data_IF_149485366626
#
_entry.id   IF_149485366626
#
_cell.length_a   1.000
_cell.length_b   1.000
_cell.length_c   1.000
_cell.angle_alpha   90.00
_cell.angle_beta   90.00
_cell.angle_gamma   90.00
#
_symmetry.space_group_name_H-M   'P 1'
#
loop_
_entity.id
_entity.type
_entity.pdbx_description
1 polymer ?
#
# COMPACT_ATOMS: atom_id res chain seq x y z
N UNK A 1 -20.26 -7.81 20.80
CA UNK A 1 -19.93 -9.19 20.51
C UNK A 1 -18.99 -9.23 21.36
N UNK A 2 -18.75 -10.20 22.15
CA UNK A 2 -17.26 -10.76 22.63
C UNK A 2 -16.45 -11.44 21.79
N UNK A 3 -15.30 -11.26 21.18
CA UNK A 3 -14.67 -11.79 20.43
C UNK A 3 -13.36 -12.45 20.62
N UNK A 4 -13.02 -13.76 20.55
CA UNK A 4 -12.10 -14.65 21.22
C UNK A 4 -11.54 -15.66 20.39
N UNK A 5 -10.21 -16.69 20.61
CA UNK A 5 -9.93 -17.21 20.07
C UNK A 5 -9.88 -18.77 21.52
N UNK A 6 -10.24 -19.47 20.91
CA UNK A 6 -10.29 -20.71 21.48
C UNK A 6 -8.84 -21.04 21.94
N UNK A 7 -8.72 -21.28 22.63
CA UNK A 7 -7.17 -21.64 23.33
C UNK A 7 -6.57 -22.95 22.75
N UNK A 8 -7.73 -24.05 23.27
CA UNK A 8 -7.78 -25.30 22.62
C UNK A 8 -7.86 -25.75 21.00
N UNK A 9 -6.32 -26.27 20.53
CA UNK A 9 -5.73 -25.97 19.30
C UNK A 9 -5.55 -27.70 18.58
N UNK A 10 -6.87 -28.66 18.28
CA UNK A 10 -6.47 -29.50 17.90
C UNK A 10 -6.00 -29.79 16.77
N UNK A 11 -5.66 -31.20 16.47
CA UNK A 11 -4.53 -31.80 15.25
C UNK A 11 -6.16 -31.91 14.62
N UNK A 12 -6.52 -31.62 13.32
CA UNK A 12 -7.93 -32.05 12.98
C UNK A 12 -8.20 -31.85 11.24
N UNK A 13 -7.11 -31.31 10.55
CA UNK A 13 -6.70 -30.88 9.19
C UNK A 13 -6.17 -31.81 8.88
N UNK A 14 -6.40 -33.36 8.19
CA UNK A 14 -5.14 -33.97 6.87
C UNK A 14 -5.02 -33.37 5.72
N UNK A 15 -4.25 -33.36 5.88
CA UNK A 15 -3.27 -33.11 3.80
C UNK A 15 -3.77 -34.62 3.71
N UNK A 16 -4.63 -34.39 2.40
CA UNK A 16 -3.88 -35.67 1.23
C UNK A 16 -2.95 -35.78 1.00
N UNK A 17 -2.15 -35.22 0.30
CA UNK A 17 -0.93 -35.29 -0.17
C UNK A 17 0.15 -36.04 0.65
N UNK A 18 0.38 -35.53 1.63
CA UNK A 18 1.74 -36.09 2.76
C UNK A 18 0.84 -37.28 4.02
N UNK A 19 -0.45 -36.94 4.27
CA UNK A 19 -0.45 -37.54 5.39
C UNK A 19 -0.47 -36.69 6.89
N UNK A 20 -0.20 -35.73 5.99
CA UNK A 20 -0.26 -35.04 8.09
C UNK A 20 -1.12 -34.26 8.34
N UNK A 21 -1.01 -34.27 9.59
CA UNK A 21 -2.21 -33.69 10.31
C UNK A 21 -1.97 -32.38 11.08
N UNK A 22 -2.78 -31.58 10.69
CA UNK A 22 -2.10 -29.64 11.30
C UNK A 22 -3.34 -29.28 12.36
N UNK A 23 -2.46 -28.46 13.04
CA UNK A 23 -3.58 -27.79 13.78
C UNK A 23 -4.65 -26.80 13.20
N UNK A 24 -5.43 -26.88 14.02
CA UNK A 24 -6.61 -25.72 13.90
C UNK A 24 -6.81 -24.73 15.10
N UNK A 25 -7.31 -23.60 14.40
CA UNK A 25 -7.27 -22.69 15.13
C UNK A 25 -9.14 -22.13 15.30
N UNK A 26 -9.35 -21.94 16.25
CA UNK A 26 -11.22 -21.67 16.61
C UNK A 26 -11.18 -20.60 16.76
N UNK A 27 -11.57 -19.49 15.94
CA UNK A 27 -12.13 -18.47 16.45
C UNK A 27 -13.91 -18.54 16.92
N UNK A 28 -14.20 -17.64 18.14
CA UNK A 28 -15.73 -17.48 18.30
C UNK A 28 -15.87 -16.39 18.46
N UNK A 29 -17.42 -16.23 18.52
CA UNK A 29 -18.14 -14.89 19.32
C UNK A 29 -19.18 -15.52 19.89
N UNK A 30 -19.37 -14.19 20.80
CA UNK A 30 -20.64 -14.34 21.98
C UNK A 30 -21.22 -13.09 21.70
N UNK A 31 -22.72 -13.31 21.54
CA UNK A 31 -23.28 -12.31 21.90
C UNK A 31 -24.07 -11.71 24.02
N UNK A 32 -23.84 -10.58 23.95
CA UNK A 32 -23.77 -10.15 25.36
C UNK A 32 -25.33 -10.81 25.95
N UNK A 33 -26.16 -10.26 25.59
CA UNK A 33 -27.59 -10.83 26.15
C UNK A 33 -28.15 -12.49 25.72
N UNK A 34 -28.24 -12.66 24.34
CA UNK A 34 -28.50 -13.78 24.00
C UNK A 34 -27.70 -15.29 24.09
N UNK A 35 -26.04 -15.23 24.66
CA UNK A 35 -24.89 -15.32 24.50
C UNK A 35 -25.29 -16.35 23.37
N UNK A 36 -25.93 -15.86 22.02
CA UNK A 36 -25.70 -16.70 20.89
C UNK A 36 -24.37 -16.60 20.27
N UNK A 37 -23.98 -17.83 19.61
CA UNK A 37 -22.61 -18.33 19.41
C UNK A 37 -22.66 -17.99 17.90
N UNK A 38 -21.03 -17.64 17.67
CA UNK A 38 -20.64 -17.90 16.18
C UNK A 38 -19.12 -18.74 16.21
N UNK A 39 -18.64 -19.84 15.91
CA UNK A 39 -17.53 -19.73 15.82
C UNK A 39 -17.22 -20.45 14.17
N UNK A 40 -15.84 -20.17 13.94
CA UNK A 40 -15.35 -20.65 12.89
C UNK A 40 -13.56 -21.61 12.80
N UNK A 41 -13.30 -22.38 12.36
CA UNK A 41 -11.97 -23.09 12.50
C UNK A 41 -11.09 -22.04 10.85
N UNK A 42 -9.50 -21.73 11.34
CA UNK A 42 -8.52 -21.11 10.39
C UNK A 42 -7.29 -21.68 10.72
N UNK A 43 -6.52 -21.47 9.67
CA UNK A 43 -4.86 -22.43 9.82
C UNK A 43 -4.17 -21.38 10.70
N UNK A 44 -4.42 -20.11 11.40
CA UNK A 44 -3.45 -19.47 12.17
C UNK A 44 -4.40 -17.94 12.93
N UNK A 45 -3.50 -17.90 13.87
CA UNK A 45 -4.56 -16.72 14.71
C UNK A 45 -3.94 -15.37 14.05
N UNK A 46 -3.53 -15.30 12.75
CA UNK A 46 -2.93 -13.97 12.62
C UNK A 46 -4.26 -12.91 12.32
N UNK A 47 -4.01 -11.53 12.49
CA UNK A 47 -4.64 -10.77 12.16
C UNK A 47 -5.39 -9.98 11.21
N UNK A 48 -4.84 -10.90 9.84
CA UNK A 48 -6.03 -10.97 8.77
C UNK A 48 -7.16 -12.19 9.08
N UNK A 49 -6.32 -13.00 9.65
CA UNK A 49 -7.62 -14.24 10.15
C UNK A 49 -8.95 -14.14 11.45
N UNK A 50 -8.07 -13.32 12.02
CA UNK A 50 -9.19 -12.08 13.36
C UNK A 50 -10.29 -11.37 12.51
N UNK A 51 -9.35 -10.31 11.50
CA UNK A 51 -10.60 -9.45 10.76
C UNK A 51 -11.35 -9.99 9.66
N UNK A 52 -11.17 -11.68 9.14
CA UNK A 52 -12.13 -12.26 8.45
C UNK A 52 -12.91 -12.87 9.19
N UNK A 53 -12.86 -13.26 10.37
CA UNK A 53 -13.46 -14.11 11.36
C UNK A 53 -14.42 -12.87 11.74
N UNK A 54 -13.93 -11.45 11.96
CA UNK A 54 -15.21 -10.86 12.76
C UNK A 54 -15.96 -10.06 11.48
N UNK A 55 -15.39 -10.26 9.91
CA UNK A 55 -16.37 -10.31 9.51
C UNK A 55 -17.67 -11.21 9.29
N UNK A 56 -17.07 -12.42 9.00
CA UNK A 56 -18.06 -13.55 8.50
C UNK A 56 -18.90 -13.71 10.05
N UNK A 57 -18.30 -13.27 11.16
CA UNK A 57 -19.51 -13.14 12.35
C UNK A 57 -20.48 -11.93 12.85
N UNK A 58 -20.18 -10.79 11.77
CA UNK A 58 -20.99 -9.85 11.41
C UNK A 58 -22.16 -10.28 10.68
N UNK A 59 -21.64 -10.87 9.35
CA UNK A 59 -22.74 -11.28 8.38
C UNK A 59 -23.38 -12.41 9.16
N UNK A 60 -22.82 -13.31 9.87
CA UNK A 60 -23.43 -14.39 10.43
C UNK A 60 -24.73 -13.63 11.39
N UNK A 61 -24.30 -12.18 12.32
CA UNK A 61 -25.49 -11.67 12.98
C UNK A 61 -26.83 -11.29 12.29
N UNK A 62 -26.69 -10.76 11.14
CA UNK A 62 -27.42 -10.41 9.83
C UNK A 62 -27.37 -8.44 11.07
N UNK A 63 -26.63 -8.02 11.33
CA UNK A 63 -26.25 -6.56 11.86
C UNK A 63 -25.32 -7.04 12.88
N UNK A 64 -25.01 -5.31 12.85
CA UNK A 64 -23.77 -4.70 13.48
C UNK A 64 -23.69 -4.25 14.94
N UNK A 65 -23.15 -5.00 16.52
CA UNK A 65 -23.52 -4.97 17.62
C UNK A 65 -22.67 -3.83 18.00
N UNK A 66 -23.48 -2.78 18.89
CA UNK A 66 -22.99 -1.09 19.24
C UNK A 66 -20.93 -1.40 19.87
N UNK A 67 -20.79 -2.74 20.28
CA UNK A 67 -19.47 -3.06 20.86
C UNK A 67 -18.75 -4.12 20.39
N UNK A 68 -17.44 -4.07 19.75
CA UNK A 68 -16.81 -4.99 19.33
C UNK A 68 -15.51 -5.23 20.69
N UNK A 69 -15.81 -6.69 21.65
CA UNK A 69 -14.72 -6.51 22.91
C UNK A 69 -13.92 -7.97 22.45
N UNK A 70 -12.81 -7.69 21.96
CA UNK A 70 -11.46 -8.68 21.77
C UNK A 70 -11.55 -9.11 22.86
N UNK A 71 -11.24 -10.35 23.19
CA UNK A 71 -10.29 -10.71 24.64
C UNK A 71 -9.13 -10.73 23.76
N UNK A 72 -7.58 -10.19 24.56
CA UNK A 72 -6.35 -10.32 25.12
C UNK A 72 -5.96 -10.84 23.71
N UNK A 73 -5.79 -9.58 22.59
CA UNK A 73 -5.11 -9.49 21.59
C UNK A 73 -3.01 -9.37 22.42
N UNK A 74 -2.45 -10.21 23.68
CA UNK A 74 -1.46 -9.69 24.13
C UNK A 74 -0.59 -10.73 23.44
N UNK A 75 -0.84 -11.62 22.51
CA UNK A 75 0.36 -12.59 21.79
C UNK A 75 0.28 -11.77 20.65
N UNK A 76 -0.20 -10.48 20.30
CA UNK A 76 0.34 -9.66 19.08
C UNK A 76 0.52 -8.38 19.70
N UNK A 77 0.38 -7.97 21.32
CA UNK A 77 1.36 -6.82 21.69
C UNK A 77 2.04 -7.38 22.68
N UNK A 78 3.53 -6.96 22.56
CA UNK A 78 4.32 -6.94 23.46
C UNK A 78 4.96 -5.67 23.24
N UNK A 79 4.62 -4.62 24.08
CA UNK A 79 5.24 -3.59 24.93
C UNK A 79 5.60 -2.99 23.67
N UNK A 80 4.86 -1.19 23.32
CA UNK A 80 5.07 -0.10 22.64
C UNK A 80 5.86 -0.85 21.63
N UNK A 81 5.22 -1.65 20.71
CA UNK A 81 5.53 -2.01 19.46
C UNK A 81 5.47 -2.08 17.92
N UNK A 82 5.92 -2.12 17.02
CA UNK A 82 5.18 -2.51 15.51
C UNK A 82 3.80 -3.08 15.63
N UNK A 83 3.81 -3.83 16.17
CA UNK A 83 2.56 -4.72 16.62
C UNK A 83 1.65 -3.88 17.00
N UNK A 84 2.04 -3.10 17.72
CA UNK A 84 0.36 -2.34 19.13
C UNK A 84 0.08 -1.26 17.97
N UNK A 85 1.07 -0.65 17.13
CA UNK A 85 0.63 0.69 15.81
C UNK A 85 -0.24 -0.29 15.12
N UNK A 86 0.28 -1.63 14.63
CA UNK A 86 -1.01 -2.25 13.59
C UNK A 86 -2.28 -2.38 13.93
N UNK A 87 -2.03 -3.39 15.61
CA UNK A 87 -3.79 -3.29 15.88
C UNK A 87 -4.49 -2.46 16.51
N UNK A 88 -3.75 -0.84 17.03
CA UNK A 88 -4.86 0.19 16.57
C UNK A 88 -5.52 0.78 15.70
N UNK A 89 -4.71 -0.02 14.68
CA UNK A 89 -4.87 0.76 12.68
C UNK A 89 -5.94 -0.18 12.86
N UNK A 90 -6.34 -1.39 13.05
CA UNK A 90 -7.12 -2.52 12.48
C UNK A 90 -8.28 -2.35 13.06
N UNK A 91 -8.81 -1.76 14.65
CA UNK A 91 -9.29 -1.63 15.79
C UNK A 91 -9.77 -0.36 14.82
N UNK A 92 -9.35 0.90 14.74
CA UNK A 92 -9.87 2.09 14.14
C UNK A 92 -10.42 1.93 12.60
N UNK A 93 -9.87 1.23 11.84
CA UNK A 93 -10.29 0.85 10.18
C UNK A 93 -11.59 -0.21 10.84
N UNK A 94 -12.28 -0.95 11.67
CA UNK A 94 -12.83 -1.72 12.11
C UNK A 94 -14.16 -0.65 12.56
N UNK A 95 -13.89 0.04 13.38
CA UNK A 95 -14.69 1.32 14.13
C UNK A 95 -15.39 2.21 13.15
N UNK A 96 -14.03 2.95 12.28
CA UNK A 96 -15.03 3.65 11.10
C UNK A 96 -15.98 2.97 10.47
N UNK A 97 -15.41 2.27 9.68
CA UNK A 97 -16.42 1.04 8.46
C UNK A 97 -17.33 0.58 9.31
N UNK A 98 -17.48 -0.07 10.67
CA UNK A 98 -19.24 -0.49 10.88
C UNK A 98 -19.47 0.21 11.70
N UNK A 99 -18.49 1.91 11.77
CA UNK A 99 -19.34 2.73 13.15
C UNK A 99 -19.71 1.72 13.82
N UNK A 100 -18.88 1.45 14.69
CA UNK A 100 -18.89 0.63 15.76
C UNK A 100 -17.90 1.21 16.91
N UNK A 101 -17.84 0.70 18.54
CA UNK A 101 -16.84 0.92 19.26
C UNK A 101 -15.98 -0.18 19.40
N UNK A 102 -14.55 -0.58 19.19
CA UNK A 102 -13.39 -1.57 19.95
C UNK A 102 -13.01 -1.57 21.25
N UNK A 103 -13.83 -2.21 22.10
CA UNK A 103 -13.36 -2.04 23.44
C UNK A 103 -12.69 -3.22 23.72
N UNK A 104 -11.61 -2.94 23.49
CA UNK A 104 -10.59 -4.29 24.41
C UNK A 104 -10.88 -4.52 26.59
N UNK A 105 -11.00 -5.45 26.46
CA UNK A 105 -11.37 -5.23 28.22
C UNK A 105 -10.13 -4.80 28.79
N UNK A 106 -10.45 -4.07 30.22
CA UNK A 106 -8.90 -3.66 30.72
C UNK A 106 -8.38 -4.68 31.38
N UNK A 107 -7.32 -4.81 31.65
CA UNK A 107 -6.14 -5.56 31.86
C UNK A 107 -6.45 -5.76 33.19
N UNK A 108 -7.05 -5.47 34.11
CA UNK A 108 -7.01 -5.70 35.70
C UNK A 108 -8.07 -5.73 36.26
N UNK A 109 -9.85 -5.42 35.64
CA UNK A 109 -10.97 -6.24 36.22
C UNK A 109 -11.59 -7.16 36.02
N UNK A 110 -11.36 -8.42 36.63
CA UNK A 110 -11.65 -9.60 36.66
C UNK A 110 -13.54 -9.86 36.15
N UNK A 111 -14.26 -9.30 36.17
CA UNK A 111 -15.39 -9.30 36.72
C UNK A 111 -16.20 -9.84 35.16
N UNK A 112 -15.64 -9.01 34.04
CA UNK A 112 -16.28 -9.62 32.69
C UNK A 112 -15.51 -10.63 32.24
N UNK A 113 -14.14 -11.14 32.78
CA UNK A 113 -13.41 -12.45 32.29
C UNK A 113 -14.21 -13.60 32.58
N UNK A 114 -15.01 -13.79 33.97
CA UNK A 114 -15.56 -14.86 34.26
C UNK A 114 -16.71 -15.49 33.49
N UNK A 115 -17.41 -14.42 32.71
CA UNK A 115 -18.47 -14.65 31.32
C UNK A 115 -17.56 -15.28 29.96
N UNK A 116 -16.57 -14.26 30.19
CA UNK A 116 -16.08 -15.03 28.79
C UNK A 116 -15.49 -16.49 29.24
N UNK A 117 -14.64 -16.75 29.76
CA UNK A 117 -14.11 -17.90 30.05
C UNK A 117 -14.90 -19.33 30.59
N UNK A 118 -15.66 -19.37 31.35
CA UNK A 118 -17.14 -19.70 30.92
C UNK A 118 -17.61 -20.25 29.60
N UNK A 119 -17.67 -19.10 28.67
CA UNK A 119 -18.13 -19.35 27.07
C UNK A 119 -17.19 -20.12 26.84
N UNK A 120 -15.56 -20.21 26.98
CA UNK A 120 -14.66 -20.36 25.85
C UNK A 120 -15.07 -22.07 26.21
N UNK A 121 -14.86 -22.71 27.75
CA UNK A 121 -14.77 -23.95 28.22
C UNK A 121 -16.10 -24.39 27.96
N UNK A 122 -17.51 -23.89 27.57
CA UNK A 122 -18.58 -24.66 27.23
C UNK A 122 -18.56 -24.39 25.36
N UNK A 123 -17.98 -24.00 24.44
CA UNK A 123 -17.71 -24.36 23.41
C UNK A 123 -16.08 -25.10 23.10
N UNK A 124 -14.88 -25.64 24.15
CA UNK A 124 -14.16 -26.78 24.36
C UNK A 124 -15.35 -28.17 23.88
N UNK A 125 -15.97 -27.90 25.33
CA UNK A 125 -16.25 -29.05 25.91
C UNK A 125 -17.64 -29.31 24.94
N UNK A 126 -18.69 -28.74 24.34
CA UNK A 126 -19.25 -28.95 23.39
C UNK A 126 -19.64 -29.13 21.53
N UNK A 127 -18.25 -28.14 21.40
CA UNK A 127 -17.87 -28.01 20.17
C UNK A 127 -16.70 -28.86 19.42
N UNK A 128 -15.81 -28.37 20.32
CA UNK A 128 -14.23 -28.86 19.80
C UNK A 128 -14.26 -30.51 20.90
N UNK A 129 -14.47 -31.08 21.90
CA UNK A 129 -14.17 -32.06 21.66
C UNK A 129 -15.26 -33.05 21.00
N UNK A 130 -16.43 -32.72 20.71
CA UNK A 130 -17.05 -33.25 19.59
C UNK A 130 -16.68 -33.85 17.77
N UNK A 131 -15.21 -32.60 17.44
CA UNK A 131 -15.19 -32.12 16.89
C UNK A 131 -13.84 -33.36 16.32
N UNK A 132 -12.96 -33.21 17.76
CA UNK A 132 -11.69 -34.28 17.78
C UNK A 132 -12.11 -35.86 17.93
N UNK A 133 -13.46 -36.15 17.49
CA UNK A 133 -13.84 -37.53 17.31
C UNK A 133 -13.77 -37.86 15.70
N UNK A 134 -13.64 -36.94 14.72
CA UNK A 134 -13.26 -36.96 13.17
C UNK A 134 -12.04 -36.37 12.60
N UNK A 135 -11.35 -36.76 11.36
CA UNK A 135 -10.57 -35.67 10.86
C UNK A 135 -10.97 -35.12 9.83
N UNK A 136 -10.41 -34.44 9.31
CA UNK A 136 -11.33 -33.65 7.89
C UNK A 136 -10.44 -33.09 6.85
N UNK A 137 -10.80 -33.69 5.80
CA UNK A 137 -9.29 -33.49 4.52
C UNK A 137 -9.62 -31.81 3.83
N UNK A 138 -10.35 -31.18 4.49
CA UNK A 138 -10.51 -29.73 4.00
C UNK A 138 -10.97 -28.96 5.15
N UNK A 139 -10.84 -27.64 5.05
CA UNK A 139 -11.02 -26.69 6.08
C UNK A 139 -12.51 -26.04 5.76
N UNK A 140 -12.86 -26.44 3.87
CA UNK A 140 -14.42 -26.33 4.65
C UNK A 140 -15.15 -26.95 4.86
N UNK A 141 -14.63 -28.12 5.29
CA UNK A 141 -15.73 -29.52 5.29
C UNK A 141 -15.31 -29.78 7.17
N UNK A 142 -14.79 -28.81 7.48
CA UNK A 142 -14.35 -28.71 9.57
C UNK A 142 -15.40 -27.16 9.44
N UNK A 143 -15.51 -26.57 8.98
CA UNK A 143 -16.13 -25.18 8.88
C UNK A 143 -17.79 -25.76 8.64
N UNK A 144 -18.07 -26.25 8.06
CA UNK A 144 -19.54 -27.00 7.66
C UNK A 144 -19.78 -28.08 8.85
N UNK A 145 -19.27 -28.90 9.57
CA UNK A 145 -19.82 -29.25 10.63
C UNK A 145 -19.72 -28.52 11.97
N UNK A 146 -19.04 -27.41 12.13
CA UNK A 146 -18.98 -26.58 13.07
C UNK A 146 -20.27 -25.60 12.73
N UNK A 147 -20.92 -25.18 11.58
CA UNK A 147 -21.79 -25.14 11.98
C UNK A 147 -23.18 -25.15 11.75
N UNK A 148 -22.71 -26.65 11.72
CA UNK A 148 -24.06 -27.37 12.13
C UNK A 148 -24.15 -27.82 13.39
N UNK A 149 -23.00 -27.79 14.32
CA UNK A 149 -22.67 -28.31 15.91
C UNK A 149 -23.37 -27.05 16.67
N UNK A 150 -23.12 -25.73 15.97
CA UNK A 150 -22.80 -24.46 16.61
C UNK A 150 -24.86 -24.08 16.59
N UNK A 151 -25.38 -24.36 15.33
CA UNK A 151 -26.82 -24.25 15.03
C UNK A 151 -27.46 -25.12 16.49
N UNK A 152 -27.15 -26.33 16.12
CA UNK A 152 -27.67 -27.22 17.37
C UNK A 152 -27.42 -26.49 19.02
N UNK A 153 -26.48 -25.85 19.10
CA UNK A 153 -26.34 -25.54 20.56
C UNK A 153 -26.85 -24.04 20.48
N UNK A 154 -27.00 -22.95 19.85
CA UNK A 154 -27.62 -22.17 19.67
C UNK A 154 -29.73 -22.35 19.88
N UNK A 155 -29.70 -23.27 19.68
CA UNK A 155 -31.48 -23.77 19.35
C UNK A 155 -31.59 -24.93 20.56
N UNK A 156 -30.80 -25.45 21.57
CA UNK A 156 -30.79 -25.80 22.57
C UNK A 156 -31.21 -24.81 23.27
N UNK A 157 -32.45 -25.17 24.60
CA UNK A 157 -32.98 -24.39 25.67
C UNK A 157 -31.76 -24.08 26.39
N UNK A 158 -32.27 -23.13 27.48
CA UNK A 158 -31.46 -23.54 28.54
C UNK A 158 -31.59 -23.60 29.61
N UNK A 159 -30.79 -24.24 30.76
CA UNK A 159 -31.12 -25.29 31.90
C UNK A 159 -31.97 -23.77 32.22
N UNK A 160 -32.82 -24.84 32.94
CA UNK A 160 -34.48 -24.19 33.76
C UNK A 160 -34.87 -22.83 32.95
N UNK A 161 -34.45 -22.49 31.74
CA UNK A 161 -35.66 -21.70 30.69
C UNK A 161 -36.09 -22.41 29.77
N UNK A 162 -37.23 -21.50 29.25
CA UNK A 162 -37.95 -22.30 28.29
C UNK A 162 -37.86 -22.12 26.68
N UNK A 163 -36.89 -21.20 26.74
CA UNK A 163 -36.08 -20.72 25.84
C UNK A 163 -34.66 -20.65 25.43
N UNK A 164 -34.16 -20.58 24.26
CA UNK A 164 -33.02 -21.36 23.25
C UNK A 164 -32.18 -19.55 23.56
N UNK A 165 -30.14 -19.93 23.25
CA UNK A 165 -30.00 -18.99 22.53
C UNK A 165 -30.37 -17.65 21.28
N UNK A 166 -31.06 -18.36 19.63
CA UNK A 166 -31.65 -17.95 19.20
C UNK A 166 -32.87 -17.46 19.69
N UNK A 167 -33.88 -17.81 20.20
CA UNK A 167 -35.18 -17.30 21.11
C UNK A 167 -34.82 -15.68 21.60
N UNK A 168 -33.52 -15.85 22.34
CA UNK A 168 -33.44 -14.46 23.08
C UNK A 168 -32.53 -13.71 21.93
N UNK A 169 -31.89 -14.08 21.08
CA UNK A 169 -30.95 -13.24 20.17
C UNK A 169 -32.54 -12.21 19.32
N UNK A 170 -33.21 -12.80 18.77
CA UNK A 170 -34.06 -12.64 17.87
C UNK A 170 -34.81 -11.22 18.93
N UNK A 171 -35.11 -11.80 20.07
CA UNK A 171 -35.86 -11.25 21.14
C UNK A 171 -35.47 -9.70 21.73
N UNK A 172 -34.15 -9.78 22.19
CA UNK A 172 -33.53 -9.31 22.70
C UNK A 172 -32.31 -8.32 22.37
N UNK A 173 -31.21 -9.14 21.29
CA UNK A 173 -30.10 -8.87 20.78
C UNK A 173 -30.33 -7.68 19.15
N UNK A 174 -31.16 -8.41 18.72
CA UNK A 174 -31.26 -8.40 17.20
C UNK A 174 -31.73 -6.86 16.96
N UNK A 175 -33.16 -6.67 17.38
CA UNK A 175 -33.96 -5.46 17.27
C UNK A 175 -32.68 -3.80 17.58
N UNK A 176 -31.94 -4.00 18.62
CA UNK A 176 -30.77 -3.20 19.29
C UNK A 176 -29.75 -3.14 18.57
N UNK A 177 -29.50 -3.88 17.23
CA UNK A 177 -28.44 -4.10 16.72
C UNK A 177 -28.32 -2.63 15.28
N UNK A 178 -27.37 -2.53 14.87
CA UNK A 178 -27.45 -1.64 13.60
C UNK A 178 -27.37 -2.74 12.26
N UNK A 179 -28.12 -1.71 11.37
CA UNK A 179 -28.19 -2.54 10.15
C UNK A 179 -26.89 -2.95 8.85
N UNK A 180 -26.69 -3.82 8.54
CA UNK A 180 -25.50 -4.42 7.85
C UNK A 180 -25.00 -2.89 6.73
N UNK A 181 -24.27 -3.04 6.46
CA UNK A 181 -23.88 -2.11 5.28
C UNK A 181 -23.79 -2.99 4.14
N UNK A 182 -24.67 -2.18 3.14
CA UNK A 182 -24.25 -2.75 2.07
C UNK A 182 -22.92 -3.86 1.33
N UNK A 183 -21.44 -3.18 1.59
CA UNK A 183 -20.48 -3.19 1.49
C UNK A 183 -19.71 -3.72 2.64
N UNK A 184 -19.10 -4.94 2.29
CA UNK A 184 -18.24 -5.87 2.94
C UNK A 184 -16.85 -5.45 3.64
N UNK A 185 -16.57 -5.53 4.38
CA UNK A 185 -15.18 -4.89 4.76
C UNK A 185 -13.88 -5.38 4.57
N UNK A 186 -12.78 -4.99 3.43
CA UNK A 186 -12.32 -5.67 2.86
C UNK A 186 -10.96 -5.99 3.68
N UNK A 187 -10.70 -7.55 3.86
CA UNK A 187 -9.33 -8.08 4.72
C UNK A 187 -8.32 -7.10 3.61
N UNK A 188 -7.23 -6.44 4.74
CA UNK A 188 -6.12 -6.09 4.21
C UNK A 188 -5.03 -6.66 5.16
N UNK A 189 -3.76 -6.48 4.79
CA UNK A 189 -2.11 -7.22 5.22
C UNK A 189 -1.72 -5.64 5.88
N UNK A 190 -1.59 -5.77 7.41
CA UNK A 190 -1.11 -4.36 7.81
C UNK A 190 0.87 -4.77 7.89
N UNK A 191 1.26 -3.61 7.63
CA UNK A 191 2.73 -3.65 7.83
C UNK A 191 2.92 -2.92 8.35
N UNK A 192 3.63 -2.63 9.93
CA UNK A 192 4.13 -2.04 10.54
C UNK A 192 5.60 -1.43 10.11
N UNK A 193 5.86 -0.53 9.88
CA UNK A 193 7.20 0.16 8.99
C UNK A 193 7.42 1.20 9.83
N UNK A 194 8.96 1.40 10.58
CA UNK A 194 9.32 1.79 11.87
C UNK A 194 10.33 3.11 11.28
N UNK A 195 10.49 3.35 10.22
CA UNK A 195 11.25 4.65 9.50
C UNK A 195 10.82 4.38 8.09
N UNK A 196 10.23 5.53 7.06
CA UNK A 196 10.12 5.09 6.20
C UNK A 196 11.69 5.76 5.46
N UNK A 197 12.22 4.71 4.51
CA UNK A 197 13.68 5.26 4.03
C UNK A 197 13.85 6.24 3.36
N UNK A 198 15.00 7.03 3.58
CA UNK A 198 15.49 8.10 2.63
C UNK A 198 15.02 8.37 1.22
N UNK A 199 14.97 6.56 0.57
CA UNK A 199 14.52 7.56 -0.84
C UNK A 199 12.90 6.95 -1.01
N UNK A 200 12.21 7.36 0.17
CA UNK A 200 10.72 7.32 0.22
C UNK A 200 10.04 6.14 -0.09
N UNK A 201 10.56 5.11 -0.66
CA UNK A 201 9.92 3.80 -0.87
C UNK A 201 9.83 2.80 0.26
N UNK A 202 8.46 2.20 0.49
CA UNK A 202 8.03 1.09 0.85
C UNK A 202 8.12 -0.05 0.37
N UNK A 203 8.53 -1.14 1.20
CA UNK A 203 8.44 -1.99 -0.13
C UNK A 203 7.21 -3.33 0.57
N UNK A 204 6.75 -3.72 -0.34
CA UNK A 204 5.64 -4.77 -0.08
C UNK A 204 5.61 -5.87 -1.26
N UNK A 205 5.41 -6.95 -0.96
CA UNK A 205 5.64 -7.99 -2.32
C UNK A 205 6.48 -7.92 -3.45
N UNK A 206 7.63 -7.86 -3.23
CA UNK A 206 8.42 -6.87 -3.87
C UNK A 206 8.90 -5.96 -4.43
N UNK A 207 7.98 -4.92 -4.77
CA UNK A 207 7.31 -4.02 -5.22
C UNK A 207 7.71 -2.98 -3.76
N UNK A 208 8.15 -1.36 -4.70
CA UNK A 208 8.70 -0.51 -3.93
C UNK A 208 7.83 0.94 -4.27
N UNK A 209 6.49 1.16 -2.95
CA UNK A 209 5.68 2.48 -3.50
C UNK A 209 6.58 3.43 -2.98
N UNK A 210 6.10 4.84 -3.32
CA UNK A 210 6.74 5.84 -2.78
C UNK A 210 5.47 6.81 -1.93
N UNK A 211 6.37 7.62 -0.99
CA UNK A 211 5.46 7.87 -0.08
C UNK A 211 5.93 9.48 0.06
N UNK A 212 5.47 10.27 0.34
CA UNK A 212 5.58 11.65 -0.09
C UNK A 212 7.06 12.21 0.70
N UNK A 213 7.99 12.26 0.36
CA UNK A 213 9.41 13.07 0.83
C UNK A 213 9.55 13.13 2.14
N UNK A 214 8.40 14.03 2.85
CA UNK A 214 8.15 14.84 3.98
C UNK A 214 8.05 13.65 4.71
N UNK A 215 8.03 12.64 4.78
CA UNK A 215 7.12 11.23 5.49
C UNK A 215 8.69 10.79 5.79
N UNK A 216 9.53 10.27 4.76
CA UNK A 216 11.25 9.94 5.29
C UNK A 216 11.46 10.27 6.93
N UNK A 217 12.27 9.18 7.61
CA UNK A 217 12.54 9.15 8.79
C UNK A 217 11.26 9.26 10.16
N UNK A 218 9.92 9.06 9.58
CA UNK A 218 9.06 8.93 10.36
C UNK A 218 8.11 7.22 10.68
N UNK A 219 7.85 7.07 11.31
CA UNK A 219 7.07 5.73 11.32
C UNK A 219 5.68 5.89 10.08
N UNK A 220 5.53 4.53 9.47
CA UNK A 220 4.27 4.50 8.99
C UNK A 220 3.66 3.35 9.18
N UNK A 221 2.14 3.42 8.82
CA UNK A 221 1.61 1.60 9.15
C UNK A 221 0.97 1.64 7.16
N UNK A 222 1.52 0.43 6.61
CA UNK A 222 1.24 0.64 4.85
C UNK A 222 -0.18 -1.16 5.25
N UNK A 223 -1.07 -0.47 4.63
CA UNK A 223 -2.42 -1.08 4.57
C UNK A 223 -2.41 -1.78 2.93
N UNK A 224 -2.51 -3.07 2.80
CA UNK A 224 -2.18 -3.59 1.42
C UNK A 224 -3.47 -4.91 1.48
N UNK A 225 -4.38 -4.16 0.16
CA UNK A 225 -5.54 -5.09 -0.25
C UNK A 225 -5.30 -6.01 -1.54
N UNK A 226 -5.99 -6.29 -2.20
CA UNK A 226 -5.74 -7.27 -3.83
C UNK A 226 -5.39 -5.99 -4.25
N UNK A 227 -5.75 -5.35 -4.78
CA UNK A 227 -6.25 -4.16 -5.59
C UNK A 227 -5.16 -3.12 -5.46
N UNK A 228 -5.51 -2.37 -3.96
CA UNK A 228 -4.91 -1.35 -3.24
C UNK A 228 -3.96 -1.17 -2.32
N UNK A 229 -2.33 -0.48 -2.12
CA UNK A 229 -1.44 -0.52 -1.28
C UNK A 229 -2.21 1.10 -0.19
N UNK A 230 -2.49 1.15 0.98
CA UNK A 230 -2.32 2.43 1.47
C UNK A 230 -1.63 2.42 2.49
N UNK A 231 -1.07 3.59 2.29
CA UNK A 231 0.16 4.06 3.18
C UNK A 231 -0.32 5.53 4.28
N UNK A 232 -0.15 4.91 5.63
CA UNK A 232 -1.09 5.60 6.67
C UNK A 232 -0.05 6.36 7.70
N UNK A 233 -0.15 7.30 8.33
CA UNK A 233 1.13 7.53 9.67
C UNK A 233 0.52 6.82 11.18
N UNK A 234 1.17 7.23 11.81
CA UNK A 234 1.16 6.16 13.31
C UNK A 234 -0.25 6.18 13.87
N UNK A 235 -0.74 7.68 13.06
CA UNK A 235 -2.27 8.06 13.85
C UNK A 235 -3.52 7.29 12.64
N UNK A 236 -3.24 6.38 12.00
CA UNK A 236 -3.89 5.74 11.15
C UNK A 236 -4.45 6.97 10.19
N UNK A 237 -4.06 8.06 9.75
CA UNK A 237 -4.22 8.83 8.51
C UNK A 237 -3.41 8.71 7.40
N UNK A 238 -4.70 8.48 6.47
CA UNK A 238 -4.04 8.14 5.19
C UNK A 238 -3.14 9.34 4.63
N UNK A 239 -1.99 8.80 4.22
CA UNK A 239 -0.73 9.73 2.90
C UNK A 239 -0.77 9.82 1.69
N UNK A 240 -1.00 8.20 1.28
CA UNK A 240 -0.70 8.02 -0.22
C UNK A 240 -1.52 6.42 -0.67
N UNK A 241 -1.98 6.44 -1.63
CA UNK A 241 -2.56 5.31 -2.19
C UNK A 241 -2.02 5.13 -3.45
N UNK A 242 -1.97 3.54 -3.80
CA UNK A 242 -1.46 3.04 -4.84
C UNK A 242 -2.11 1.80 -5.28
N UNK A 243 -1.82 1.80 -6.53
CA UNK A 243 -2.46 0.54 -7.24
C UNK A 243 -1.69 -0.41 -7.16
N UNK A 244 -1.85 -1.71 -6.26
CA UNK A 244 -0.89 -3.12 -5.93
C UNK A 244 -0.69 -3.46 -7.02
N UNK A 245 0.74 -3.78 -7.79
CA UNK A 245 0.97 -4.51 -8.55
C UNK A 245 1.77 -5.85 -8.73
N UNK A 246 1.45 -6.85 -9.19
CA UNK A 246 1.69 -8.27 -9.79
C UNK A 246 2.62 -8.58 -11.02
N UNK A 247 3.10 -7.32 -11.43
CA UNK A 247 3.93 -7.26 -12.82
C UNK A 247 5.57 -7.81 -12.04
N UNK A 248 6.29 -8.38 -12.87
CA UNK A 248 8.01 -8.66 -12.38
C UNK A 248 8.85 -7.09 -12.58
N UNK A 249 8.15 -6.55 -13.60
CA UNK A 249 8.62 -4.73 -13.61
C UNK A 249 7.75 -4.36 -13.95
N UNK A 250 7.94 -2.94 -13.87
CA UNK A 250 9.05 -2.20 -13.05
C UNK A 250 8.54 -2.75 -11.52
N UNK A 251 9.56 -2.68 -10.73
CA UNK A 251 9.68 -2.86 -9.40
C UNK A 251 9.20 -1.39 -8.17
N UNK A 252 9.43 -0.41 -8.75
CA UNK A 252 9.36 1.10 -8.51
C UNK A 252 8.20 1.55 -8.79
N UNK A 253 7.17 2.31 -7.94
CA UNK A 253 6.24 2.65 -8.49
C UNK A 253 5.68 3.87 -7.77
N UNK A 254 6.89 4.61 -8.42
CA UNK A 254 7.09 6.38 -8.15
C UNK A 254 6.14 7.37 -8.59
N UNK A 255 5.10 8.22 -7.68
CA UNK A 255 4.24 8.96 -8.06
C UNK A 255 5.03 10.17 -8.00
N UNK A 256 5.23 10.99 -8.78
CA UNK A 256 5.78 12.12 -9.19
C UNK A 256 5.48 13.49 -7.95
N UNK A 257 4.07 13.58 -7.50
CA UNK A 257 3.88 14.63 -6.22
C UNK A 257 4.81 14.04 -4.59
N UNK A 258 5.37 12.39 -4.84
CA UNK A 258 5.93 12.09 -3.82
C UNK A 258 7.42 12.26 -4.20
N UNK A 259 8.34 13.18 -4.78
CA UNK A 259 9.48 13.03 -4.85
C UNK A 259 9.79 14.34 -4.84
N UNK A 260 10.86 14.82 -3.96
CA UNK A 260 11.79 16.46 -3.77
C UNK A 260 11.55 16.85 -4.73
N UNK A 261 11.48 18.24 -4.95
CA UNK A 261 11.72 19.34 -6.37
C UNK A 261 13.18 18.77 -7.08
N UNK A 262 14.32 18.72 -6.14
CA UNK A 262 15.53 18.25 -7.20
C UNK A 262 15.99 16.96 -7.69
N UNK A 263 14.91 16.22 -7.30
CA UNK A 263 14.86 14.69 -7.85
C UNK A 263 13.69 14.82 -9.35
N UNK A 264 12.82 15.18 -8.89
CA UNK A 264 12.02 15.69 -9.79
C UNK A 264 12.63 16.81 -11.10
N UNK A 265 13.44 17.35 -10.80
CA UNK A 265 14.64 18.31 -11.79
C UNK A 265 15.27 17.84 -12.38
N UNK A 266 15.59 16.25 -12.13
CA UNK A 266 16.88 15.48 -12.42
C UNK A 266 15.68 14.16 -13.45
N UNK A 267 14.99 13.65 -12.93
CA UNK A 267 13.98 12.56 -13.63
C UNK A 267 13.71 13.80 -14.87
N UNK A 268 13.00 14.82 -14.63
CA UNK A 268 13.01 15.72 -15.68
C UNK A 268 13.88 15.79 -17.30
N UNK A 269 15.19 16.03 -16.50
CA UNK A 269 16.13 16.21 -17.08
C UNK A 269 16.65 15.40 -17.70
N UNK A 270 16.30 14.20 -17.58
CA UNK A 270 17.45 12.66 -17.72
C UNK A 270 16.00 12.15 -18.26
N UNK A 271 14.54 12.40 -18.64
CA UNK A 271 13.92 12.11 -19.72
C UNK A 271 14.05 13.38 -20.69
N UNK A 272 14.68 13.59 -21.19
CA UNK A 272 15.05 14.49 -22.44
C UNK A 272 16.23 13.62 -23.45
N UNK A 273 15.53 13.16 -24.31
CA UNK A 273 16.68 12.45 -25.24
C UNK A 273 16.89 12.82 -26.35
N UNK A 274 17.62 12.63 -27.31
CA UNK A 274 18.69 13.85 -28.77
C UNK A 274 17.33 13.95 -29.15
N UNK A 275 16.15 13.06 -29.24
CA UNK A 275 15.21 13.48 -30.10
C UNK A 275 14.78 14.71 -29.84
N UNK A 276 14.32 15.16 -28.31
CA UNK A 276 13.79 16.07 -28.13
C UNK A 276 14.47 17.27 -27.70
N UNK A 277 15.59 16.92 -28.18
CA UNK A 277 16.41 18.60 -28.13
C UNK A 277 16.49 18.56 -29.59
N UNK A 278 16.27 17.53 -30.63
CA UNK A 278 16.16 18.10 -32.41
C UNK A 278 14.61 18.88 -32.52
N UNK A 279 13.80 18.26 -32.12
CA UNK A 279 12.47 18.56 -31.81
C UNK A 279 12.25 20.16 -31.11
N UNK A 280 13.04 20.52 -30.22
CA UNK A 280 13.16 21.94 -30.22
C UNK A 280 14.03 22.62 -30.81
N UNK A 281 14.57 21.99 -30.92
CA UNK A 281 15.73 23.06 -32.24
C UNK A 281 15.03 23.46 -33.50
N UNK A 282 14.32 22.46 -34.01
CA UNK A 282 13.61 22.41 -35.65
C UNK A 282 12.52 23.53 -35.55
N UNK A 283 12.21 24.26 -34.38
CA UNK A 283 11.13 25.68 -34.05
C UNK A 283 11.65 26.85 -34.06
N UNK A 284 13.07 26.47 -34.31
CA UNK A 284 13.90 27.83 -34.60
C UNK A 284 14.68 27.87 -36.06
N UNK A 285 14.44 26.63 -36.94
CA UNK A 285 15.12 26.66 -38.11
C UNK A 285 15.54 25.24 -38.42
N UNK A 286 15.62 24.83 -39.64
CA UNK A 286 16.60 23.72 -40.38
C UNK A 286 17.84 24.21 -39.70
N UNK A 287 18.95 25.04 -39.61
CA UNK A 287 20.23 25.78 -39.69
C UNK A 287 20.39 24.98 -38.19
N UNK A 288 19.28 25.58 -37.21
CA UNK A 288 19.35 25.48 -35.70
C UNK A 288 19.59 23.65 -35.52
N UNK A 289 18.17 22.68 -35.88
CA UNK A 289 18.42 21.29 -35.79
C UNK A 289 19.54 20.59 -36.23
N UNK A 290 20.23 21.13 -37.41
CA UNK A 290 21.04 20.42 -37.87
C UNK A 290 22.20 20.84 -37.29
N UNK A 291 22.70 22.05 -36.19
CA UNK A 291 23.50 22.40 -35.32
C UNK A 291 23.43 21.63 -33.93
N UNK A 292 22.19 21.37 -33.73
CA UNK A 292 22.12 20.35 -32.40
C UNK A 292 22.29 19.44 -32.65
N UNK A 293 21.87 18.62 -34.10
CA UNK A 293 22.06 17.50 -34.54
C UNK A 293 23.90 16.92 -34.43
N UNK A 294 24.74 17.58 -34.83
CA UNK A 294 25.89 17.54 -35.19
C UNK A 294 26.66 17.67 -33.64
N UNK A 295 26.26 18.70 -32.77
CA UNK A 295 26.62 19.13 -31.67
C UNK A 295 26.26 17.73 -30.92
N UNK A 296 25.37 17.21 -30.64
CA UNK A 296 24.68 15.64 -30.21
C UNK A 296 25.26 14.64 -30.84
N UNK A 297 26.21 14.23 -31.82
CA UNK A 297 26.75 13.44 -32.38
C UNK A 297 28.32 13.77 -32.56
N UNK A 298 28.81 15.12 -31.87
CA UNK A 298 29.93 15.26 -31.64
C UNK A 298 30.42 14.44 -30.20
N UNK A 299 29.50 14.11 -29.94
CA UNK A 299 30.08 13.46 -28.55
C UNK A 299 30.10 11.79 -28.37
N UNK A 300 30.86 10.96 -27.51
CA UNK A 300 30.70 9.39 -27.17
C UNK A 300 29.24 8.88 -27.55
N UNK A 301 28.97 9.72 -26.24
CA UNK A 301 27.30 9.07 -25.95
C UNK A 301 26.88 10.86 -26.04
N UNK A 302 25.33 10.79 -27.02
CA UNK A 302 24.72 11.81 -27.21
C UNK A 302 24.22 12.80 -25.84
N UNK A 303 23.75 11.78 -24.39
CA UNK A 303 23.79 12.45 -22.74
C UNK A 303 25.13 13.27 -22.54
N UNK A 304 26.24 13.04 -22.89
CA UNK A 304 27.31 14.45 -22.58
C UNK A 304 26.98 15.69 -23.19
N UNK A 305 26.10 15.81 -23.99
CA UNK A 305 25.88 17.19 -24.86
C UNK A 305 24.69 17.62 -24.78
N UNK A 306 23.49 16.73 -24.11
CA UNK A 306 22.50 17.34 -23.50
C UNK A 306 22.31 18.55 -22.78
N UNK A 307 22.99 19.10 -21.61
CA UNK A 307 23.51 20.16 -20.84
C UNK A 307 23.74 21.41 -21.99
N UNK A 308 24.71 21.17 -22.70
CA UNK A 308 24.77 21.96 -23.69
C UNK A 308 23.89 22.46 -24.23
N UNK A 309 22.82 21.36 -25.32
CA UNK A 309 21.43 21.63 -26.05
C UNK A 309 20.73 22.26 -25.33
N UNK A 310 20.50 22.07 -24.41
CA UNK A 310 19.61 22.86 -23.02
C UNK A 310 20.02 24.10 -22.74
N UNK A 311 21.05 24.25 -22.67
CA UNK A 311 21.80 25.86 -22.23
C UNK A 311 21.92 27.10 -23.53
N UNK A 312 21.87 26.19 -24.53
CA UNK A 312 21.45 26.89 -26.00
C UNK A 312 20.06 27.12 -26.33
N UNK A 313 19.18 26.18 -26.40
CA UNK A 313 17.93 26.14 -26.67
C UNK A 313 17.15 27.10 -25.50
N UNK A 314 17.93 27.23 -24.05
CA UNK A 314 16.90 28.22 -23.43
C UNK A 314 17.41 29.51 -23.27
N UNK A 315 18.76 30.02 -24.04
CA UNK A 315 18.79 30.67 -24.00
C UNK A 315 18.71 31.82 -25.21
N UNK A 316 17.96 31.34 -26.52
CA UNK A 316 17.37 31.49 -27.23
C UNK A 316 16.29 31.34 -27.79
N UNK A 317 15.16 30.94 -26.16
CA UNK A 317 13.75 31.51 -26.44
C UNK A 317 13.09 32.43 -26.42
N UNK A 318 13.75 33.32 -26.20
CA UNK A 318 12.68 34.98 -26.44
C UNK A 318 13.99 35.74 -27.57
N UNK A 319 14.53 34.86 -28.47
CA UNK A 319 15.10 35.63 -29.52
C UNK A 319 13.92 35.51 -31.05
N UNK A 320 14.10 36.70 -31.47
CA UNK A 320 13.55 36.22 -33.20
C UNK A 320 14.12 34.98 -33.76
N UNK A 321 13.28 34.27 -34.15
CA UNK A 321 13.71 32.95 -34.89
C UNK A 321 14.74 32.94 -36.26
N UNK A 322 14.65 34.13 -36.76
CA UNK A 322 15.55 34.08 -37.62
C UNK A 322 16.81 35.09 -37.36
N UNK A 323 17.16 35.70 -35.93
CA UNK A 323 18.60 35.61 -35.69
C UNK A 323 18.74 34.41 -35.06
N UNK A 324 18.32 33.47 -34.64
CA UNK A 324 18.97 32.32 -34.17
C UNK A 324 19.48 31.20 -35.25
N UNK A 325 18.54 31.34 -36.32
CA UNK A 325 19.19 30.97 -37.58
C UNK A 325 20.18 30.80 -38.08
N UNK A 326 19.97 32.08 -38.15
CA UNK A 326 21.06 32.80 -38.94
C UNK A 326 22.82 32.76 -38.23
N UNK A 327 22.61 32.90 -36.52
CA UNK A 327 23.81 32.00 -35.60
C UNK A 327 23.87 31.03 -36.11
N UNK A 328 23.16 30.38 -36.13
CA UNK A 328 23.68 28.40 -36.34
C UNK A 328 24.12 28.17 -37.55
N UNK A 329 23.75 29.01 -38.61
CA UNK A 329 24.00 28.97 -39.74
C UNK A 329 25.41 29.25 -40.13
N UNK A 330 26.41 30.34 -39.32
CA UNK A 330 27.28 30.89 -39.52
C UNK A 330 28.20 30.25 -38.45
N UNK A 331 27.36 29.21 -37.36
CA UNK A 331 28.10 28.18 -36.41
C UNK A 331 28.75 26.59 -37.05
N UNK A 332 27.59 26.78 -38.70
CA UNK A 332 27.62 25.45 -38.75
C UNK A 332 29.21 25.83 -40.02
N UNK A 333 29.06 26.94 -40.77
CA UNK A 333 30.32 27.70 -41.51
C UNK A 333 31.17 27.31 -41.02
N UNK A 334 31.87 27.25 -39.58
CA UNK A 334 32.88 27.65 -39.34
C UNK A 334 33.38 26.14 -38.36
N UNK A 335 32.69 25.21 -39.02
CA UNK A 335 32.36 23.94 -39.00
C UNK A 335 33.02 23.85 -37.03
N UNK A 336 31.97 24.53 -36.20
CA UNK A 336 32.64 24.58 -35.20
C UNK A 336 31.28 24.76 -34.31
N UNK A 337 30.51 23.60 -33.88
CA UNK A 337 29.26 23.14 -33.52
C UNK A 337 29.51 22.95 -31.24
N UNK A 338 29.78 24.08 -30.89
CA UNK A 338 30.04 23.62 -29.34
C UNK A 338 29.54 25.27 -29.15
N UNK A 339 28.87 24.89 -27.88
CA UNK A 339 28.34 25.79 -26.51
C UNK A 339 28.85 27.41 -26.84
N UNK A 340 29.77 26.83 -26.08
CA UNK A 340 30.94 28.60 -26.25
C UNK A 340 31.13 29.17 -27.75
N UNK A 341 31.19 28.44 -29.27
CA UNK A 341 31.33 29.41 -30.51
C UNK A 341 29.95 29.54 -30.28
N UNK A 342 28.89 29.30 -30.13
CA UNK A 342 27.38 29.92 -30.38
C UNK A 342 26.99 30.90 -29.41
N UNK A 343 27.51 30.94 -28.48
CA UNK A 343 27.71 32.46 -27.13
C UNK A 343 28.16 33.00 -27.64
N UNK A 344 29.01 33.09 -28.57
CA UNK A 344 30.88 33.66 -28.90
C UNK A 344 29.57 34.76 -30.25
N UNK A 345 28.98 34.15 -31.44
CA UNK A 345 28.44 34.73 -32.69
C UNK A 345 27.17 35.14 -31.96
N UNK A 346 26.11 34.57 -31.37
CA UNK A 346 25.09 35.37 -30.71
C UNK A 346 25.55 36.97 -30.26
N UNK A 347 26.34 36.76 -29.13
CA UNK A 347 27.17 37.90 -28.75
C UNK A 347 27.02 38.86 -29.45
N UNK A 348 28.40 38.70 -31.24
CA UNK A 348 28.97 39.63 -31.82
C UNK A 348 27.66 39.55 -32.82
N UNK A 349 26.52 39.13 -33.09
CA UNK A 349 25.61 39.38 -33.69
C UNK A 349 24.40 40.52 -32.92
N UNK A 350 24.37 40.29 -31.68
CA UNK A 350 23.60 41.13 -30.98
C UNK A 350 24.24 42.71 -30.85
N UNK A 351 25.75 42.41 -31.02
CA UNK A 351 26.34 43.93 -30.52
C UNK A 351 26.19 44.49 -31.69
N UNK A 352 26.15 44.12 -33.08
CA UNK A 352 26.36 45.08 -34.26
C UNK A 352 27.73 44.40 -35.18
N UNK A 353 28.53 43.85 -34.78
CA UNK A 353 30.06 43.92 -34.99
C UNK A 353 30.25 43.04 -36.22
N UNK A 354 30.42 43.59 -37.68
CA UNK A 354 31.20 42.87 -38.44
C UNK A 354 32.26 41.63 -38.42
N UNK A 355 31.92 39.70 -38.51
CA UNK A 355 32.52 39.05 -38.47
C UNK A 355 34.06 39.67 -39.81
N UNK A 356 35.17 39.85 -38.82
CA UNK A 356 36.28 40.14 -39.71
C UNK A 356 36.58 38.93 -40.24
N UNK A 357 36.67 38.67 -41.75
CA UNK A 357 37.95 37.46 -42.03
C UNK A 357 39.29 37.57 -41.73
N UNK A 358 39.44 36.79 -41.08
CA UNK A 358 41.15 36.89 -40.83
C UNK A 358 41.46 36.26 -42.31
N UNK A 359 41.97 36.89 -43.09
CA UNK A 359 43.05 36.52 -43.90
C UNK A 359 44.72 35.72 -43.30
N UNK A 360 44.86 34.64 -43.46
CA UNK A 360 45.89 34.15 -43.36
C UNK A 360 47.02 34.99 -44.17
N UNK A 361 48.33 35.52 -42.96
CA UNK A 361 49.06 36.07 -44.31
C UNK A 361 49.91 35.00 -44.97
N UNK A 362 50.06 35.42 -46.13
CA UNK A 362 51.40 34.59 -46.95
C UNK A 362 52.56 34.76 -46.10
N UNK A 363 53.07 33.44 -46.39
CA UNK A 363 54.51 33.16 -45.40
C UNK A 363 55.05 32.86 -47.25
N UNK A 364 56.01 33.98 -47.72
CA UNK A 364 56.98 33.68 -48.61
C UNK A 364 58.11 32.89 -48.41
N UNK A 365 58.84 31.44 -48.33
CA UNK A 365 59.49 30.68 -48.18
C UNK A 365 60.98 31.50 -48.64
N UNK A 366 61.93 31.33 -47.32
CA UNK A 366 63.30 31.34 -47.35
C UNK A 366 63.63 29.87 -46.70
#
# INVERSE_FOLDING_TARGET
MYIDWVGDQPFLLLEPDTGEVHKVHFFATTLGVSSLIYAEAFLNEKLSSFVEGTIHAVQFYGGITKYFVPDNLKAAVTKHSKDELVLQSVYSDLEDFYDTIVLPPPPRKPRGKATVENHVRYLETHLIEPLKERTYTSLEELNRDIKEKVAVLNSRKFQNRPYSRLDAFERYDKPCMKPLPHEIFTVCDYKAISKVPDNYHIEYDGHYYSVVYTQCGKPAILKATHTEIRICDSYNRLLCKHKRSYRDFPRYITEDSHMRPEHLYYKEVNSKDGAYYRRWASVFGPSMSEFIDRMLKSSKHEEQSYNACAGILHSVKDLPHGIVEEVARQCIEMNSCRYKTFKQVLGKLQSGEPCSEEHLPQHENI
#
